data_IF_421400208671
#
_entry.id   IF_421400208671
#
_cell.length_a   1.000
_cell.length_b   1.000
_cell.length_c   1.000
_cell.angle_alpha   90.00
_cell.angle_beta   90.00
_cell.angle_gamma   90.00
#
_symmetry.space_group_name_H-M   'P 1'
#
loop_
_entity.id
_entity.type
_entity.pdbx_description
1 polymer ?
#
# COMPACT_ATOMS: atom_id res chain seq x y z
N UNK A 1 15.38 25.27 -3.86
CA UNK A 1 16.48 25.05 -4.28
C UNK A 1 16.68 23.22 -3.54
N UNK A 2 15.47 23.17 -2.96
CA UNK A 2 14.81 21.75 -2.60
C UNK A 2 14.30 21.17 -4.13
N UNK A 3 13.19 21.77 -4.85
CA UNK A 3 12.54 21.10 -5.71
C UNK A 3 12.83 21.46 -6.75
N UNK A 4 14.20 21.55 -7.27
CA UNK A 4 14.70 21.36 -8.55
C UNK A 4 15.74 20.19 -8.63
N UNK A 5 15.64 19.40 -7.78
CA UNK A 5 16.37 18.26 -7.31
C UNK A 5 15.85 17.22 -8.03
N UNK A 6 14.40 16.97 -8.32
CA UNK A 6 13.46 16.57 -9.39
C UNK A 6 13.90 14.96 -9.04
N UNK A 7 13.38 14.50 -10.09
CA UNK A 7 13.63 12.65 -10.36
C UNK A 7 14.92 12.33 -10.39
N UNK A 8 16.25 13.30 -10.44
CA UNK A 8 17.59 12.72 -10.66
C UNK A 8 18.24 12.51 -8.96
N UNK A 9 17.55 13.44 -8.27
CA UNK A 9 17.86 13.44 -6.87
C UNK A 9 16.96 12.31 -5.73
N UNK A 10 15.79 11.82 -6.18
CA UNK A 10 15.25 10.79 -5.40
C UNK A 10 15.89 9.10 -6.13
N UNK A 11 16.79 9.25 -7.03
CA UNK A 11 17.57 8.11 -7.71
C UNK A 11 18.70 8.26 -7.04
N UNK A 12 19.27 9.31 -6.76
CA UNK A 12 20.26 9.43 -5.67
C UNK A 12 20.24 8.97 -4.09
N UNK A 13 19.33 9.27 -3.70
CA UNK A 13 18.54 8.77 -2.60
C UNK A 13 18.33 7.32 -2.29
N UNK A 14 17.43 6.61 -3.18
CA UNK A 14 17.76 5.02 -3.62
C UNK A 14 18.72 4.47 -3.68
N UNK A 15 20.18 4.80 -4.75
CA UNK A 15 20.80 4.95 -4.41
C UNK A 15 21.67 4.44 -3.52
N UNK A 16 21.58 5.55 -2.28
CA UNK A 16 22.23 5.56 -1.03
C UNK A 16 21.75 4.16 -0.27
N UNK A 17 19.92 4.36 -0.48
CA UNK A 17 19.23 3.45 0.33
C UNK A 17 19.73 1.83 -0.03
N UNK A 18 19.88 1.86 -1.53
CA UNK A 18 20.23 0.33 -2.50
C UNK A 18 21.96 -0.15 -1.28
N UNK A 19 22.31 1.37 -1.44
CA UNK A 19 24.10 0.37 -0.30
C UNK A 19 23.40 0.06 0.65
N UNK A 20 22.73 0.70 1.80
CA UNK A 20 22.62 0.27 2.86
C UNK A 20 21.68 -0.66 2.57
N UNK A 21 20.53 -1.01 2.81
CA UNK A 21 19.68 -2.04 2.37
C UNK A 21 19.74 -3.53 1.38
N UNK A 22 20.37 -3.10 0.61
CA UNK A 22 20.71 -4.05 -0.75
C UNK A 22 19.35 -3.99 -1.38
N UNK A 23 19.32 -4.07 -2.77
CA UNK A 23 18.47 -4.37 -3.73
C UNK A 23 17.36 -5.43 -3.99
N UNK A 24 18.02 -6.64 -3.06
CA UNK A 24 16.92 -6.87 -2.58
C UNK A 24 16.19 -7.19 -1.60
N UNK A 25 16.27 -6.34 -0.61
CA UNK A 25 15.48 -5.82 0.67
C UNK A 25 14.25 -5.26 0.20
N UNK A 26 14.49 -4.17 -0.53
CA UNK A 26 13.22 -3.41 -1.07
C UNK A 26 12.31 -3.96 -1.80
N UNK A 27 12.29 -5.12 -2.55
CA UNK A 27 11.28 -5.87 -3.45
C UNK A 27 11.14 -6.70 -1.84
N UNK A 28 11.76 -7.22 -1.37
CA UNK A 28 11.02 -8.03 -0.42
C UNK A 28 10.20 -7.18 0.75
N UNK A 29 10.68 -6.10 1.20
CA UNK A 29 9.65 -5.94 2.06
C UNK A 29 8.55 -5.05 1.36
N UNK A 30 8.72 -5.16 0.07
CA UNK A 30 7.06 -4.41 -0.28
C UNK A 30 6.26 -4.97 -0.74
N UNK A 31 7.36 -7.03 -1.58
CA UNK A 31 6.09 -7.98 -1.54
C UNK A 31 5.59 -8.15 0.20
N UNK A 32 6.11 -8.22 0.95
CA UNK A 32 5.62 -8.19 2.34
C UNK A 32 4.14 -7.57 2.79
N UNK A 33 4.74 -6.36 2.78
CA UNK A 33 3.91 -5.08 3.12
C UNK A 33 2.50 -5.33 2.17
N UNK A 34 2.47 -5.71 0.83
CA UNK A 34 1.66 -5.58 -0.24
C UNK A 34 0.82 -7.00 -0.17
N UNK A 35 1.02 -8.37 0.49
CA UNK A 35 0.03 -9.38 1.03
C UNK A 35 -0.56 -8.90 1.94
N UNK A 36 -0.18 -7.93 2.89
CA UNK A 36 -0.50 -7.46 4.30
C UNK A 36 -1.71 -6.24 4.13
N UNK A 37 -1.12 -5.48 3.00
CA UNK A 37 -2.33 -4.51 2.43
C UNK A 37 -4.10 -5.23 1.60
N UNK A 38 -3.50 -5.99 0.86
CA UNK A 38 -4.29 -7.01 0.24
C UNK A 38 -5.41 -7.61 1.29
N UNK A 39 -4.88 -8.39 2.40
CA UNK A 39 -5.65 -8.89 3.44
C UNK A 39 -6.92 -7.99 4.23
N UNK A 40 -5.90 -6.93 4.25
CA UNK A 40 -6.75 -5.66 5.22
C UNK A 40 -7.51 -5.26 4.11
N UNK A 41 -7.34 -4.72 3.09
CA UNK A 41 -8.10 -4.38 2.09
C UNK A 41 -9.38 -5.27 1.67
N UNK A 42 -8.71 -6.80 1.46
CA UNK A 42 -10.34 -7.86 1.96
C UNK A 42 -11.17 -7.44 2.81
N UNK A 43 -10.25 -7.62 3.89
CA UNK A 43 -10.82 -7.67 5.50
C UNK A 43 -12.14 -6.16 5.72
N UNK A 44 -11.82 -5.43 5.05
CA UNK A 44 -12.16 -3.62 5.48
C UNK A 44 -13.06 -4.06 4.29
N UNK A 45 -13.10 -4.64 3.38
CA UNK A 45 -14.43 -4.69 2.42
C UNK A 45 -15.45 -5.47 3.16
N UNK A 46 -15.32 -6.69 3.36
CA UNK A 46 -16.03 -7.74 3.82
C UNK A 46 -16.87 -7.13 5.15
N UNK A 47 -16.70 -6.32 5.86
CA UNK A 47 -16.79 -5.18 6.91
C UNK A 47 -17.60 -4.25 6.64
N UNK A 48 -17.84 -3.61 5.69
CA UNK A 48 -18.03 -2.80 4.47
C UNK A 48 -19.72 -3.31 4.11
N UNK A 49 -19.13 -4.86 3.23
CA UNK A 49 -20.24 -5.16 2.83
C UNK A 49 -21.07 -5.75 3.44
N UNK A 50 -21.18 -6.13 4.85
CA UNK A 50 -22.47 -6.78 5.98
C UNK A 50 -22.95 -5.46 6.25
N UNK A 51 -22.54 -4.63 6.91
CA UNK A 51 -23.27 -3.04 6.38
C UNK A 51 -24.40 -2.79 5.65
N UNK A 52 -23.86 -2.81 3.99
CA UNK A 52 -24.69 -2.93 3.37
C UNK A 52 -25.82 -3.32 2.80
N UNK A 53 -26.01 -4.73 3.45
CA UNK A 53 -26.57 -6.19 3.03
C UNK A 53 -27.40 -6.05 4.10
N UNK A 54 -27.57 -5.57 5.14
CA UNK A 54 -28.00 -5.41 6.30
C UNK A 54 -29.60 -4.14 5.88
N UNK A 55 -28.78 -2.85 5.53
CA UNK A 55 -29.70 -1.70 4.91
C UNK A 55 -30.82 -2.25 3.67
N UNK A 56 -30.45 -3.13 2.55
CA UNK A 56 -31.12 -3.72 1.71
C UNK A 56 -32.50 -4.19 2.34
N UNK A 57 -32.19 -5.04 2.62
CA UNK A 57 -33.19 -5.92 3.14
C UNK A 57 -34.56 -5.44 3.88
N UNK A 58 -34.24 -4.48 4.65
CA UNK A 58 -35.23 -3.37 5.51
C UNK A 58 -35.92 -2.21 4.79
N UNK A 59 -36.15 -2.49 3.36
CA UNK A 59 -36.43 -0.98 2.44
C UNK A 59 -37.32 -2.25 1.92
N UNK A 60 -37.67 -3.49 1.87
CA UNK A 60 -38.29 -4.16 0.38
C UNK A 60 -39.98 -4.68 1.44
N UNK A 61 -39.59 -4.65 2.81
CA UNK A 61 -40.72 -5.01 3.76
C UNK A 61 -42.04 -3.73 4.24
#
# INVERSE_FOLDING_TARGET
MLSSIGIPGLILILIIALVIFGPSKLPEIGRAFGRTLTEFKTAAKDLTKDDESERKETKEA
#
